data_IF_370242495121
#
_entry.id   IF_370242495121
#
_cell.length_a   1.000
_cell.length_b   1.000
_cell.length_c   1.000
_cell.angle_alpha   90.00
_cell.angle_beta   90.00
_cell.angle_gamma   90.00
#
_symmetry.space_group_name_H-M   'P 1'
#
loop_
_entity.id
_entity.type
_entity.pdbx_description
1 polymer ?
#
# COMPACT_ATOMS: atom_id res chain seq x y z
N UNK A 1 -4.91 24.10 3.23
CA UNK A 1 -6.25 24.39 4.03
C UNK A 1 -7.11 25.04 3.31
N UNK A 2 -6.92 26.04 2.34
CA UNK A 2 -7.63 26.59 1.28
C UNK A 2 -8.40 25.98 0.36
N UNK A 3 -9.52 25.64 0.87
CA UNK A 3 -10.77 24.79 0.15
C UNK A 3 -10.72 24.94 -1.50
N UNK A 4 -11.59 26.21 -1.90
CA UNK A 4 -11.19 26.65 -3.51
C UNK A 4 -9.81 25.90 -3.89
N UNK A 5 -8.52 26.37 -3.56
CA UNK A 5 -7.81 25.72 -4.17
C UNK A 5 -7.61 23.95 -4.33
N UNK A 6 -7.82 23.17 -2.99
CA UNK A 6 -8.05 22.07 -2.82
C UNK A 6 -9.20 21.30 -4.08
N UNK A 7 -10.15 22.03 -4.20
CA UNK A 7 -11.34 21.37 -5.24
C UNK A 7 -10.75 22.04 -6.87
N UNK A 8 -10.27 23.11 -7.14
CA UNK A 8 -9.23 23.24 -8.08
C UNK A 8 -8.67 22.12 -8.75
N UNK A 9 -7.34 21.90 -8.06
CA UNK A 9 -6.65 20.87 -7.98
C UNK A 9 -7.23 19.47 -8.34
N UNK A 10 -8.52 19.00 -7.39
CA UNK A 10 -9.28 18.28 -7.82
C UNK A 10 -10.04 18.04 -9.14
N UNK A 11 -10.05 18.76 -9.36
CA UNK A 11 -11.35 18.86 -10.75
C UNK A 11 -9.97 18.88 -11.91
N UNK A 12 -8.75 19.31 -11.78
CA UNK A 12 -8.01 19.51 -12.58
C UNK A 12 -7.20 18.00 -12.83
N UNK A 13 -6.69 17.42 -11.93
CA UNK A 13 -6.84 15.78 -11.60
C UNK A 13 -7.50 14.97 -12.07
N UNK A 14 -8.59 15.29 -12.05
CA UNK A 14 -9.30 14.40 -12.66
C UNK A 14 -10.22 14.65 -14.13
N UNK A 15 -10.07 15.60 -14.28
CA UNK A 15 -9.99 16.24 -15.91
C UNK A 15 -8.84 15.28 -16.71
N UNK A 16 -7.90 15.22 -15.86
CA UNK A 16 -6.34 14.93 -16.36
C UNK A 16 -6.56 13.38 -16.26
N UNK A 17 -7.02 12.39 -15.53
CA UNK A 17 -6.50 11.30 -15.48
C UNK A 17 -5.62 11.36 -14.54
N UNK A 18 -5.60 11.84 -13.76
CA UNK A 18 -4.33 11.53 -12.94
C UNK A 18 -4.91 11.47 -11.10
N UNK A 19 -3.65 10.60 -10.60
CA UNK A 19 -4.03 10.15 -9.40
C UNK A 19 -3.68 11.41 -8.35
N UNK A 20 -4.43 11.82 -7.49
CA UNK A 20 -4.59 12.78 -6.55
C UNK A 20 -3.67 12.81 -5.41
N UNK A 21 -3.49 11.20 -5.07
CA UNK A 21 -2.76 10.97 -3.85
C UNK A 21 -0.77 11.31 -4.46
N UNK A 22 -0.71 10.29 -5.13
CA UNK A 22 0.54 10.51 -6.18
C UNK A 22 0.69 12.46 -6.46
N UNK A 23 0.13 13.27 -7.56
CA UNK A 23 0.40 14.48 -6.80
C UNK A 23 -0.06 14.91 -6.42
N UNK A 24 -0.32 14.75 -5.13
CA UNK A 24 -0.26 15.51 -3.75
C UNK A 24 1.39 15.34 -3.26
N UNK A 25 1.71 14.42 -3.26
CA UNK A 25 2.59 13.97 -2.67
C UNK A 25 4.08 14.44 -3.30
N UNK A 26 4.00 14.17 -4.94
CA UNK A 26 4.95 14.82 -5.58
C UNK A 26 4.98 16.84 -5.82
N UNK A 27 3.84 17.80 -5.49
CA UNK A 27 3.47 18.48 -5.22
C UNK A 27 4.14 18.86 -3.85
N UNK A 28 4.20 18.09 -2.78
CA UNK A 28 4.76 18.58 -1.47
C UNK A 28 6.16 17.98 -1.62
N UNK A 29 6.69 17.22 -2.26
CA UNK A 29 8.01 17.01 -2.77
C UNK A 29 8.91 18.01 -3.05
N UNK A 30 8.31 18.83 -4.09
CA UNK A 30 8.72 19.89 -4.73
C UNK A 30 8.82 21.09 -3.79
N UNK A 31 7.80 21.87 -3.05
CA UNK A 31 7.84 22.24 -2.03
C UNK A 31 8.75 22.40 -1.49
N UNK A 32 9.14 20.98 -0.30
CA UNK A 32 10.16 20.75 0.32
C UNK A 32 11.68 20.59 0.08
N UNK A 33 12.09 20.67 -1.79
CA UNK A 33 12.87 20.95 -2.22
C UNK A 33 13.47 22.16 -2.47
N UNK A 34 12.34 22.91 -2.57
CA UNK A 34 12.51 24.50 -2.73
C UNK A 34 12.71 25.17 -1.21
N UNK A 35 12.03 24.90 -0.48
CA UNK A 35 12.08 25.42 0.79
C UNK A 35 13.86 24.96 1.52
N UNK A 36 13.81 23.63 0.70
CA UNK A 36 15.93 23.20 1.49
C UNK A 36 16.52 24.13 0.62
N UNK A 37 16.30 24.64 -0.67
CA UNK A 37 17.14 25.56 -1.48
C UNK A 37 17.74 24.39 -2.86
N UNK A 38 17.23 22.58 -2.62
CA UNK A 38 17.64 22.32 -3.98
C UNK A 38 16.88 23.03 -5.64
N UNK A 39 15.43 22.81 -5.03
CA UNK A 39 15.10 23.58 -6.28
C UNK A 39 15.11 25.45 -6.02
N UNK A 40 15.25 26.11 -7.54
CA UNK A 40 14.97 27.59 -7.20
C UNK A 40 14.25 28.05 -8.37
N UNK A 41 14.01 29.17 -8.28
CA UNK A 41 13.09 29.31 -9.29
C UNK A 41 13.78 29.56 -10.84
N UNK A 42 15.24 29.23 -10.89
CA UNK A 42 15.47 29.03 -12.04
C UNK A 42 14.80 27.53 -12.95
N UNK A 43 14.28 26.58 -12.15
CA UNK A 43 14.24 25.24 -12.30
C UNK A 43 12.18 25.10 -12.37
N UNK A 44 12.12 26.12 -11.07
CA UNK A 44 10.30 26.26 -11.15
C UNK A 44 10.12 27.26 -12.46
N UNK A 45 10.33 28.22 -13.52
CA UNK A 45 9.96 28.87 -14.14
C UNK A 45 9.24 30.11 -13.80
N UNK A 46 10.69 30.62 -12.58
CA UNK A 46 10.07 32.18 -12.12
C UNK A 46 8.94 31.78 -10.42
N UNK A 47 8.88 30.06 -10.39
CA UNK A 47 7.54 30.21 -9.58
C UNK A 47 7.66 29.92 -7.99
N UNK A 48 7.86 30.79 -7.10
CA UNK A 48 7.99 30.65 -5.76
C UNK A 48 7.04 29.15 -4.92
N UNK A 49 7.92 28.31 -4.55
CA UNK A 49 7.08 27.40 -4.14
C UNK A 49 6.98 27.54 -2.61
N UNK A 50 5.90 27.13 -1.77
CA UNK A 50 5.77 27.71 -0.69
C UNK A 50 4.69 26.73 -0.16
N UNK A 51 4.88 26.24 1.22
CA UNK A 51 3.82 26.14 1.84
C UNK A 51 2.67 26.37 1.85
N UNK A 52 0.84 26.22 1.74
CA UNK A 52 0.33 27.12 1.95
C UNK A 52 0.00 28.25 0.58
N UNK A 53 0.47 27.93 -0.33
CA UNK A 53 0.39 28.90 -1.58
C UNK A 53 -0.60 27.95 -2.54
N UNK A 54 -1.68 28.40 -2.94
CA UNK A 54 -2.70 27.73 -3.26
C UNK A 54 -2.56 27.96 -4.82
N UNK A 55 -2.04 29.23 -5.20
CA UNK A 55 -2.10 29.24 -6.57
C UNK A 55 -1.03 29.09 -7.12
N UNK A 56 0.12 28.56 -6.68
CA UNK A 56 1.55 28.26 -6.84
C UNK A 56 1.27 26.81 -6.93
N UNK A 57 0.81 26.10 -5.65
CA UNK A 57 0.34 25.03 -5.98
C UNK A 57 -0.76 24.23 -7.24
N UNK A 58 -1.91 24.85 -7.50
CA UNK A 58 -2.71 25.03 -8.93
C UNK A 58 -1.71 25.31 -10.19
N UNK A 59 -0.55 26.02 -10.24
CA UNK A 59 0.60 26.40 -11.30
C UNK A 59 1.59 25.24 -11.51
N UNK A 60 1.78 24.50 -10.75
CA UNK A 60 2.74 23.59 -10.53
C UNK A 60 1.68 21.64 -10.63
N UNK A 61 0.97 21.80 -10.85
CA UNK A 61 0.27 20.81 -10.90
C UNK A 61 -0.46 21.14 -12.75
N UNK A 62 -0.63 22.25 -12.63
CA UNK A 62 -0.81 22.37 -14.43
C UNK A 62 0.43 21.97 -15.29
N UNK A 63 1.55 22.20 -15.08
CA UNK A 63 2.62 22.30 -15.13
C UNK A 63 3.29 20.63 -15.36
N UNK A 64 2.70 19.72 -14.10
CA UNK A 64 3.02 18.58 -14.09
C UNK A 64 1.87 18.08 -15.29
N UNK A 65 0.86 17.80 -15.04
CA UNK A 65 -0.67 17.56 -15.91
C UNK A 65 0.23 17.68 -17.36
N UNK A 66 0.25 18.88 -18.07
CA UNK A 66 0.74 19.49 -19.49
C UNK A 66 2.78 18.85 -19.63
N UNK A 67 3.43 18.02 -18.87
CA UNK A 67 5.14 18.10 -18.14
C UNK A 67 5.86 18.99 -19.11
N UNK A 68 5.55 20.35 -18.03
CA UNK A 68 6.17 21.56 -18.93
C UNK A 68 7.08 21.87 -17.74
N UNK A 69 8.16 22.52 -18.12
CA UNK A 69 9.39 22.76 -17.23
C UNK A 69 9.79 21.33 -16.34
N UNK A 70 9.64 21.83 -15.20
CA UNK A 70 9.81 21.38 -13.49
C UNK A 70 8.74 19.74 -13.90
N UNK A 71 7.61 20.53 -14.30
CA UNK A 71 6.19 19.50 -14.63
C UNK A 71 6.70 17.74 -14.98
N UNK A 72 7.76 17.97 -16.29
CA UNK A 72 7.70 16.81 -16.98
C UNK A 72 8.92 16.17 -15.87
N UNK A 73 10.38 16.53 -14.99
CA UNK A 73 10.55 15.59 -13.99
C UNK A 73 9.57 15.06 -12.74
N UNK A 74 8.81 15.90 -12.89
CA UNK A 74 7.53 15.51 -11.63
C UNK A 74 6.48 15.01 -11.95
N UNK A 75 6.33 14.36 -13.12
CA UNK A 75 5.27 13.47 -13.57
C UNK A 75 5.55 12.33 -13.42
N UNK A 76 6.58 11.74 -13.11
CA UNK A 76 7.10 10.40 -12.96
C UNK A 76 6.87 10.04 -11.71
N UNK A 77 6.73 10.70 -10.76
CA UNK A 77 6.36 10.23 -9.08
C UNK A 77 7.48 10.70 -8.61
N UNK A 78 8.06 11.12 -6.96
CA UNK A 78 8.97 11.03 -6.17
C UNK A 78 10.35 10.47 -6.12
N UNK A 79 10.16 9.43 -6.12
CA UNK A 79 10.95 8.60 -6.79
C UNK A 79 11.81 9.08 -7.93
N UNK A 80 11.69 8.84 -8.89
CA UNK A 80 12.34 8.94 -10.05
C UNK A 80 12.51 10.52 -10.36
N UNK A 81 11.46 11.25 -9.89
CA UNK A 81 11.84 12.81 -9.08
C UNK A 81 12.95 12.95 -8.75
N UNK A 82 13.46 12.30 -7.58
CA UNK A 82 14.31 12.32 -6.56
C UNK A 82 15.66 12.08 -7.23
N UNK A 83 15.67 10.85 -8.08
CA UNK A 83 16.87 10.56 -8.96
C UNK A 83 17.32 11.52 -9.87
N UNK A 84 16.57 11.99 -10.80
CA UNK A 84 17.04 13.47 -11.84
C UNK A 84 17.22 14.71 -11.37
N UNK A 85 16.52 14.99 -9.95
CA UNK A 85 17.04 16.15 -9.05
C UNK A 85 18.75 16.07 -8.67
N UNK A 86 18.42 15.08 -8.25
CA UNK A 86 19.83 14.54 -6.94
C UNK A 86 20.00 15.60 -5.84
N UNK A 87 21.01 15.53 -5.85
CA UNK A 87 21.40 16.79 -4.32
C UNK A 87 20.62 16.31 -3.35
N UNK A 88 20.65 15.13 -3.13
CA UNK A 88 19.75 15.02 -1.45
C UNK A 88 18.51 14.83 -1.38
N UNK A 89 17.76 15.14 -2.60
CA UNK A 89 16.33 15.26 -2.51
C UNK A 89 15.42 13.98 -2.17
N UNK A 90 16.18 12.78 -2.13
CA UNK A 90 15.62 11.40 -1.45
C UNK A 90 15.25 11.67 -0.43
N UNK A 91 16.13 12.46 0.47
CA UNK A 91 15.21 12.44 2.08
C UNK A 91 13.97 12.93 2.50
N UNK A 92 13.37 13.78 0.86
CA UNK A 92 11.91 14.65 0.77
C UNK A 92 11.01 13.73 0.08
N UNK A 93 11.38 12.40 -0.81
CA UNK A 93 11.00 11.62 -2.06
C UNK A 93 10.43 10.32 -0.69
N UNK A 94 9.26 11.22 -0.14
CA UNK A 94 7.78 10.20 0.72
C UNK A 94 7.32 9.16 0.30
N UNK A 95 8.16 7.81 -0.26
CA UNK A 95 7.35 6.62 -0.93
C UNK A 95 7.41 5.39 -0.31
N UNK A 96 6.48 4.39 -0.71
CA UNK A 96 7.06 3.00 -0.27
C UNK A 96 7.16 2.33 -1.91
N UNK A 97 8.39 1.78 -1.65
CA UNK A 97 8.62 1.35 -3.28
C UNK A 97 8.67 2.43 -4.61
N UNK A 98 7.95 3.37 -4.49
CA UNK A 98 8.00 4.69 -5.49
C UNK A 98 6.77 5.02 -5.78
N UNK A 99 5.74 4.31 -5.10
CA UNK A 99 4.51 4.70 -4.95
C UNK A 99 4.10 5.61 -3.10
N UNK A 100 4.16 7.16 -3.51
CA UNK A 100 3.74 7.98 -2.87
C UNK A 100 2.66 7.49 -1.79
N UNK A 101 2.54 7.55 -0.14
CA UNK A 101 2.22 7.56 0.64
C UNK A 101 0.85 7.73 0.83
N UNK A 102 -0.53 7.42 1.53
CA UNK A 102 -1.56 7.89 1.37
C UNK A 102 -1.90 9.01 2.86
N UNK A 103 -3.43 8.89 3.34
CA UNK A 103 -3.15 9.86 4.54
C UNK A 103 -3.64 8.77 5.23
N UNK A 104 -2.96 8.01 5.66
CA UNK A 104 -3.13 7.02 7.21
C UNK A 104 -1.65 7.07 7.46
N UNK A 105 -1.65 7.53 8.26
CA UNK A 105 -0.25 7.56 9.40
C UNK A 105 0.17 6.48 10.30
N UNK A 106 1.03 5.22 9.82
CA UNK A 106 1.22 4.17 9.70
C UNK A 106 1.53 4.43 11.41
N UNK A 107 2.13 5.15 11.95
CA UNK A 107 2.70 5.28 13.69
C UNK A 107 1.42 5.41 14.33
N UNK A 108 -0.45 5.37 13.95
CA UNK A 108 -1.43 5.37 14.30
C UNK A 108 -1.57 4.00 14.43
N UNK A 109 -1.84 3.50 12.99
CA UNK A 109 -2.03 1.80 12.30
C UNK A 109 -1.06 1.32 11.80
N UNK A 110 -0.25 0.21 12.47
CA UNK A 110 0.83 -0.29 12.22
C UNK A 110 0.21 -1.58 10.98
N UNK A 111 -0.83 -1.59 11.00
CA UNK A 111 -1.52 -2.88 10.25
C UNK A 111 -1.31 -1.63 8.65
N UNK A 112 -1.57 -0.50 8.25
CA UNK A 112 -1.10 0.05 7.22
C UNK A 112 0.72 0.10 7.35
N UNK A 113 1.19 0.11 8.20
CA UNK A 113 2.91 0.18 7.91
C UNK A 113 3.13 -1.37 6.93
N UNK A 114 2.51 -2.55 7.93
CA UNK A 114 2.62 -3.87 7.13
C UNK A 114 2.13 -3.93 5.88
N UNK A 115 0.92 -3.63 5.30
CA UNK A 115 0.41 -3.85 4.07
C UNK A 115 0.92 -2.64 2.86
N UNK A 116 1.69 -1.70 3.64
CA UNK A 116 2.49 -0.36 2.59
C UNK A 116 4.00 -0.72 2.07
N UNK A 117 4.41 -1.53 2.57
CA UNK A 117 5.77 -2.80 2.79
C UNK A 117 6.30 -4.17 2.04
N UNK A 118 4.21 -4.61 2.56
CA UNK A 118 4.52 -5.93 2.15
C UNK A 118 3.33 -6.56 1.24
N UNK A 119 2.38 -5.62 0.84
CA UNK A 119 1.28 -6.16 -0.33
C UNK A 119 1.82 -6.27 -1.66
N UNK A 120 1.78 -7.09 -2.45
CA UNK A 120 2.44 -6.74 -3.68
C UNK A 120 2.07 -5.52 -4.48
N UNK A 121 1.07 -4.47 -3.79
CA UNK A 121 1.27 -3.05 -4.36
C UNK A 121 1.62 -2.50 -3.48
N UNK A 122 2.74 -1.62 -3.38
CA UNK A 122 3.39 -0.97 -2.21
C UNK A 122 1.96 0.46 -1.98
N UNK A 123 2.24 0.76 -0.69
CA UNK A 123 1.78 2.40 -0.71
C UNK A 123 0.15 2.39 -0.25
N UNK A 124 -0.60 1.13 -0.77
CA UNK A 124 -1.93 1.16 -0.59
C UNK A 124 -3.33 1.03 0.73
N UNK A 125 -3.51 1.96 1.05
CA UNK A 125 -4.16 1.92 2.01
C UNK A 125 -5.76 1.36 2.31
N UNK A 126 -6.54 0.78 1.09
CA UNK A 126 -7.36 -0.02 0.66
C UNK A 126 -7.39 -1.48 0.85
N UNK A 127 -6.16 -2.20 1.31
CA UNK A 127 -5.70 -3.28 1.34
C UNK A 127 -6.45 -3.79 2.55
N UNK A 128 -5.59 -3.79 3.38
CA UNK A 128 -5.95 -4.41 5.27
C UNK A 128 -5.37 -3.29 6.24
N UNK A 129 -6.07 -3.53 7.45
CA UNK A 129 -5.14 -2.46 8.60
C UNK A 129 -6.16 -2.82 10.31
N UNK A 130 -5.48 -2.47 10.83
CA UNK A 130 -5.90 -2.52 12.12
C UNK A 130 -7.17 -1.90 12.42
N UNK A 131 -7.72 -0.95 11.77
CA UNK A 131 -9.01 -0.45 11.16
C UNK A 131 -9.65 -0.80 10.62
N UNK A 132 -9.45 -1.65 9.36
CA UNK A 132 -10.11 -2.14 8.21
C UNK A 132 -10.62 -3.69 8.74
N UNK A 133 -9.91 -4.49 9.62
CA UNK A 133 -10.23 -5.26 10.18
C UNK A 133 -10.96 -5.62 11.27
N UNK A 134 -11.17 -4.04 12.11
CA UNK A 134 -12.29 -3.76 13.18
C UNK A 134 -13.87 -3.60 12.56
N UNK A 135 -13.65 -2.83 11.53
CA UNK A 135 -14.87 -2.86 10.67
C UNK A 135 -15.22 -3.61 9.76
N UNK A 136 -14.39 -4.69 9.40
CA UNK A 136 -15.30 -5.93 8.87
C UNK A 136 -15.68 -6.92 9.37
N UNK A 137 -14.90 -7.32 10.58
CA UNK A 137 -15.37 -8.51 11.85
C UNK A 137 -15.23 -9.47 11.04
N UNK A 138 -14.32 -9.88 10.32
CA UNK A 138 -13.78 -11.18 9.86
C UNK A 138 -13.66 -12.44 10.45
N UNK A 139 -14.00 -12.25 11.98
CA UNK A 139 -13.81 -12.91 13.13
C UNK A 139 -15.44 -14.06 13.10
N UNK A 140 -16.28 -13.02 12.76
CA UNK A 140 -17.56 -13.55 12.83
C UNK A 140 -18.04 -14.39 11.38
N UNK A 141 -17.09 -14.40 10.50
CA UNK A 141 -17.48 -14.90 9.03
C UNK A 141 -17.00 -16.42 9.10
N UNK A 142 -15.18 -15.82 8.94
CA UNK A 142 -13.95 -16.73 8.64
C UNK A 142 -13.37 -17.42 9.66
N UNK A 143 -13.01 -18.34 9.58
CA UNK A 143 -12.50 -19.43 10.15
C UNK A 143 -10.89 -19.02 10.64
N UNK A 144 -10.50 -18.89 11.91
CA UNK A 144 -9.33 -18.32 11.95
C UNK A 144 -8.60 -17.01 12.07
N UNK A 145 -9.60 -16.19 11.27
CA UNK A 145 -9.84 -15.10 11.51
C UNK A 145 -9.87 -14.20 13.20
N UNK A 146 -9.08 -13.47 13.20
CA UNK A 146 -8.87 -12.89 14.46
C UNK A 146 -9.39 -11.43 14.70
N UNK A 147 -10.36 -11.23 15.79
CA UNK A 147 -10.77 -9.63 16.38
C UNK A 147 -9.52 -9.12 16.32
N UNK A 148 -9.41 -7.93 15.53
CA UNK A 148 -8.09 -6.87 15.98
C UNK A 148 -8.81 -5.35 16.14
N UNK A 149 -9.36 -5.46 17.15
CA UNK A 149 -9.35 -3.89 16.93
C UNK A 149 -9.48 -2.63 16.46
N UNK A 150 -9.94 -1.36 16.33
CA UNK A 150 -9.20 -0.36 15.75
C UNK A 150 -8.32 0.79 17.54
N UNK A 151 -9.21 0.33 18.14
CA UNK A 151 -8.77 1.29 19.66
C UNK A 151 -8.12 0.01 20.30
N UNK A 152 -6.80 0.01 20.87
CA UNK A 152 -6.16 -0.27 21.26
C UNK A 152 -5.20 0.24 22.67
N UNK A 153 -4.63 -0.21 23.25
CA UNK A 153 -3.62 -0.01 24.35
C UNK A 153 -1.89 0.60 23.30
N UNK A 154 -1.22 1.28 23.46
CA UNK A 154 0.07 0.99 22.97
C UNK A 154 0.75 0.10 23.08
N UNK A 155 0.73 -0.66 24.14
CA UNK A 155 1.42 -2.24 24.20
C UNK A 155 0.80 -2.99 23.14
N UNK A 156 -0.11 -2.71 23.34
CA UNK A 156 -0.67 -4.17 22.08
C UNK A 156 -0.66 -3.84 20.97
N UNK A 157 -1.15 -2.07 20.26
CA UNK A 157 -0.67 -1.46 18.99
C UNK A 157 0.77 -2.28 18.20
N UNK A 158 1.75 -2.40 19.16
CA UNK A 158 2.51 -2.16 18.37
C UNK A 158 2.98 -3.62 18.79
N UNK A 159 2.87 -4.28 18.90
CA UNK A 159 3.28 -5.98 18.92
C UNK A 159 2.13 -6.95 17.56
N UNK A 160 3.56 -6.94 16.46
CA UNK A 160 2.97 -7.31 15.54
C UNK A 160 3.47 -8.76 15.67
N UNK A 161 3.51 -9.91 16.00
CA UNK A 161 4.08 -11.06 15.88
C UNK A 161 2.23 -11.99 15.92
N UNK A 162 1.54 -11.32 16.49
CA UNK A 162 0.32 -11.36 16.88
C UNK A 162 -0.88 -11.02 15.48
N UNK A 163 -0.35 -10.18 14.85
CA UNK A 163 -1.92 -9.57 14.01
C UNK A 163 -1.16 -10.20 12.69
N UNK A 164 -0.14 -10.77 12.22
CA UNK A 164 0.08 -11.17 10.43
C UNK A 164 -0.94 -12.00 9.92
N UNK A 165 -1.25 -13.01 10.67
CA UNK A 165 -2.55 -13.62 10.46
C UNK A 165 -3.46 -13.34 9.95
N UNK A 166 -4.29 -12.40 10.79
CA UNK A 166 -5.06 -11.29 11.02
C UNK A 166 -5.43 -10.61 9.58
N UNK A 167 -3.73 -9.53 9.39
CA UNK A 167 -3.91 -9.35 9.06
C UNK A 167 -3.57 -10.20 7.13
N UNK A 168 -3.22 -10.83 6.86
CA UNK A 168 -3.32 -11.98 5.95
C UNK A 168 -4.80 -12.03 5.77
N UNK A 169 -5.31 -12.56 6.49
CA UNK A 169 -7.03 -13.17 6.29
C UNK A 169 -7.55 -11.63 5.59
N UNK A 170 -7.57 -10.43 5.76
CA UNK A 170 -7.96 -8.82 5.50
C UNK A 170 -7.70 -8.75 4.33
N UNK A 171 -6.43 -9.19 3.66
CA UNK A 171 -5.70 -9.40 2.19
C UNK A 171 -6.76 -10.32 1.78
N UNK A 172 -6.77 -11.20 2.00
CA UNK A 172 -7.17 -12.25 1.25
C UNK A 172 -9.41 -12.11 1.16
N UNK A 173 -9.63 -11.49 1.95
CA UNK A 173 -11.10 -10.95 1.75
C UNK A 173 -10.91 -9.72 1.10
N UNK A 174 -9.97 -8.65 0.84
CA UNK A 174 -9.82 -7.53 0.24
C UNK A 174 -10.04 -8.15 -1.59
N UNK A 175 -9.22 -9.20 -1.36
CA UNK A 175 -9.20 -9.66 -3.28
C UNK A 175 -10.20 -10.07 -3.98
N UNK A 176 -11.23 -11.14 -2.85
CA UNK A 176 -12.33 -11.31 -3.17
C UNK A 176 -13.42 -10.24 -3.22
N UNK A 177 -13.39 -9.53 -2.39
CA UNK A 177 -14.37 -8.19 -2.69
C UNK A 177 -13.84 -7.33 -4.25
N UNK A 178 -12.67 -7.32 -4.12
CA UNK A 178 -12.36 -6.56 -5.25
C UNK A 178 -12.54 -7.24 -6.59
N UNK A 179 -12.61 -8.36 -6.61
CA UNK A 179 -12.74 -9.75 -7.85
C UNK A 179 -13.92 -9.60 -8.04
N UNK A 180 -15.34 -9.62 -7.01
CA UNK A 180 -16.90 -9.57 -7.29
C UNK A 180 -17.10 -8.22 -7.65
N UNK A 181 -15.94 -7.20 -7.64
CA UNK A 181 -16.61 -6.01 -8.40
C UNK A 181 -17.50 -4.97 -6.77
N UNK A 182 -17.11 -5.71 -5.70
CA UNK A 182 -18.01 -5.12 -4.52
C UNK A 182 -17.44 -3.94 -3.91
N UNK A 183 -17.73 -2.80 -3.66
CA UNK A 183 -17.29 -1.64 -2.93
C UNK A 183 -16.86 -1.85 -1.36
N UNK A 184 -15.74 -1.56 -1.30
CA UNK A 184 -15.16 -1.78 -0.15
C UNK A 184 -15.46 -1.12 0.97
N UNK A 185 -16.67 0.40 1.21
CA UNK A 185 -17.26 0.83 1.96
C UNK A 185 -18.62 -0.36 2.13
N UNK A 186 -19.06 -0.71 1.43
CA UNK A 186 -20.29 -1.89 1.40
C UNK A 186 -19.86 -2.73 2.41
N UNK A 187 -18.59 -3.44 2.65
CA UNK A 187 -18.19 -4.56 3.54
C UNK A 187 -17.67 -3.81 4.75
N UNK A 188 -17.42 -2.61 4.92
CA UNK A 188 -16.63 -1.85 6.04
C UNK A 188 -17.83 -0.79 6.94
N UNK A 189 -18.90 -0.16 5.94
CA UNK A 189 -19.18 0.78 6.64
C UNK A 189 -20.80 0.32 6.43
N UNK A 190 -21.34 -0.45 5.68
CA UNK A 190 -22.27 -0.96 5.04
C UNK A 190 -23.57 -1.78 5.87
N UNK A 191 -22.42 -2.56 7.10
CA UNK A 191 -23.10 -3.24 8.00
C UNK A 191 -22.82 -4.70 7.08
N UNK A 192 -23.36 -5.65 7.65
CA UNK A 192 -23.32 -7.16 7.81
C UNK A 192 -23.67 -7.30 6.21
N UNK A 193 -23.09 -6.79 4.72
CA UNK A 193 -23.32 -7.48 3.63
C UNK A 193 -23.37 -8.80 3.26
N UNK A 194 -24.02 -9.66 2.50
CA UNK A 194 -24.15 -11.17 2.35
C UNK A 194 -23.44 -11.84 1.31
N UNK A 195 -22.16 -11.10 0.67
CA UNK A 195 -21.16 -10.45 0.07
C UNK A 195 -21.38 -12.57 -1.08
N UNK A 196 -20.88 -13.47 0.48
CA UNK A 196 -20.92 -14.99 -0.43
C UNK A 196 -22.28 -15.51 -1.13
N UNK A 197 -23.17 -14.80 -0.22
CA UNK A 197 -24.55 -15.63 -0.65
C UNK A 197 -25.04 -15.12 -1.93
N UNK A 198 -24.55 -13.70 -2.07
CA UNK A 198 -25.01 -13.17 -3.28
C UNK A 198 -24.20 -13.73 -4.71
N UNK A 199 -22.70 -14.19 -4.38
CA UNK A 199 -22.03 -14.51 -5.10
C UNK A 199 -22.59 -16.30 -5.91
N UNK A 200 -23.01 -16.50 -4.53
CA UNK A 200 -23.35 -18.11 -4.87
C UNK A 200 -24.79 -18.33 -5.51
N UNK A 201 -25.71 -16.85 -5.38
CA UNK A 201 -26.89 -16.60 -5.76
C UNK A 201 -26.63 -16.71 -7.57
N UNK A 202 -25.39 -15.44 -7.72
CA UNK A 202 -25.63 -14.84 -9.05
C UNK A 202 -24.31 -15.92 -9.89
N UNK A 203 -23.65 -17.23 -9.68
CA UNK A 203 -22.62 -17.75 -10.07
C UNK A 203 -23.43 -19.46 -10.10
N UNK A 204 -23.96 -19.64 -9.21
CA UNK A 204 -24.69 -21.16 -8.45
C UNK A 204 -23.43 -21.92 -8.16
N UNK A 205 -22.22 -21.52 -8.09
CA UNK A 205 -21.34 -22.09 -7.60
C UNK A 205 -21.11 -23.42 -5.77
N UNK A 206 -22.08 -22.04 -5.39
CA UNK A 206 -22.77 -23.26 -3.74
C UNK A 206 -21.20 -23.49 -3.17
N UNK A 207 -20.52 -22.45 -2.94
CA UNK A 207 -19.27 -22.86 -2.17
C UNK A 207 -19.53 -21.78 -0.36
N UNK A 208 -18.59 -22.28 0.12
CA UNK A 208 -18.38 -22.11 1.61
C UNK A 208 -17.89 -20.52 1.92
N UNK A 209 -17.80 -20.03 2.97
CA UNK A 209 -17.20 -18.86 3.00
C UNK A 209 -15.54 -19.28 3.28
N UNK A 210 -15.35 -20.40 4.10
CA UNK A 210 -14.01 -20.96 3.94
C UNK A 210 -13.44 -21.22 2.41
N UNK A 211 -14.34 -21.43 1.05
CA UNK A 211 -13.84 -21.80 -0.24
C UNK A 211 -13.42 -20.36 -1.06
N UNK A 212 -14.32 -19.33 -0.78
CA UNK A 212 -14.05 -17.92 -0.71
C UNK A 212 -12.81 -17.37 -0.28
N UNK A 213 -12.60 -17.17 0.66
CA UNK A 213 -11.28 -16.75 1.50
C UNK A 213 -9.77 -17.67 0.51
N UNK A 214 -10.25 -18.88 0.49
CA UNK A 214 -8.96 -19.48 -0.10
C UNK A 214 -9.43 -18.81 -1.53
N UNK A 215 -9.79 -18.83 -2.37
CA UNK A 215 -9.95 -17.88 -3.71
C UNK A 215 -9.34 -16.67 -3.54
N UNK A 216 -9.50 -16.03 -2.64
CA UNK A 216 -8.72 -14.71 -2.01
C UNK A 216 -7.50 -14.93 -2.11
N UNK A 217 -7.04 -15.59 -1.10
CA UNK A 217 -5.57 -16.14 -1.32
C UNK A 217 -4.86 -16.25 -2.12
N UNK A 218 -5.60 -17.51 -2.98
CA UNK A 218 -4.96 -17.68 -4.58
C UNK A 218 -4.93 -16.64 -5.73
N UNK A 219 -5.09 -15.25 -5.17
CA UNK A 219 -5.09 -14.29 -6.25
C UNK A 219 -3.91 -12.96 -5.34
N UNK A 220 -4.36 -13.44 -4.08
CA UNK A 220 -2.81 -12.67 -3.38
C UNK A 220 -2.11 -13.37 -3.85
N UNK A 221 -1.66 -15.07 -3.43
CA UNK A 221 -0.45 -15.14 -3.51
C UNK A 221 0.26 -15.45 -5.45
N UNK A 222 -0.93 -15.19 -6.31
CA UNK A 222 -0.66 -15.09 -7.47
C UNK A 222 -0.31 -13.48 -7.89
N UNK A 223 -0.40 -12.42 -7.33
CA UNK A 223 -0.08 -11.18 -7.15
C UNK A 223 1.29 -10.93 -6.82
N UNK A 224 1.78 -11.31 -5.73
CA UNK A 224 3.17 -11.40 -5.08
C UNK A 224 4.02 -12.87 -5.78
N UNK A 225 3.58 -13.75 -6.32
CA UNK A 225 4.47 -14.31 -7.13
C UNK A 225 4.86 -13.27 -8.58
N UNK A 226 4.05 -13.07 -9.28
CA UNK A 226 4.12 -11.53 -10.31
C UNK A 226 5.40 -11.07 -9.88
N UNK A 227 5.08 -10.06 -9.06
CA UNK A 227 6.27 -9.61 -8.13
C UNK A 227 7.91 -10.30 -8.44
N UNK A 228 7.96 -11.27 -7.24
CA UNK A 228 8.75 -11.95 -7.27
C UNK A 228 9.45 -12.43 -8.91
N UNK A 229 8.59 -12.88 -10.07
CA UNK A 229 9.19 -13.04 -11.38
C UNK A 229 9.95 -11.84 -11.73
N UNK A 230 9.49 -10.61 -11.54
CA UNK A 230 9.79 -9.56 -12.16
C UNK A 230 11.49 -9.07 -10.72
N UNK A 231 11.47 -10.16 -10.37
CA UNK A 231 12.66 -9.77 -9.34
C UNK A 231 12.57 -8.75 -8.25
N UNK A 232 11.60 -8.57 -8.07
CA UNK A 232 11.44 -7.73 -6.70
C UNK A 232 10.60 -8.42 -5.59
N UNK A 233 11.20 -8.21 -4.44
CA UNK A 233 10.71 -8.64 -3.23
C UNK A 233 9.93 -7.30 -2.41
N UNK A 234 8.80 -7.49 -2.31
CA UNK A 234 7.88 -6.70 -1.49
C UNK A 234 8.52 -6.08 0.01
N UNK A 235 9.29 -7.12 1.02
CA UNK A 235 9.99 -6.43 2.20
C UNK A 235 10.79 -5.72 1.95
N UNK A 236 11.48 -5.95 0.74
CA UNK A 236 12.86 -5.69 0.69
C UNK A 236 12.76 -4.18 -0.33
N UNK A 237 12.02 -4.47 -1.71
CA UNK A 237 11.69 -3.01 -2.31
C UNK A 237 10.68 -2.47 -2.35
N UNK A 238 9.77 -2.38 -1.43
CA UNK A 238 8.35 -1.60 -0.76
C UNK A 238 8.99 -0.55 0.16
N UNK A 239 10.18 -0.92 0.70
CA UNK A 239 10.37 -0.88 2.11
C UNK A 239 9.74 1.45 2.55
N UNK A 240 8.84 1.28 3.81
CA UNK A 240 8.90 2.56 4.16
C UNK A 240 9.99 3.78 4.21
N UNK A 241 9.46 5.01 3.48
CA UNK A 241 10.09 5.71 3.71
C UNK A 241 10.51 6.19 5.21
N UNK A 242 11.86 6.65 5.84
CA UNK A 242 12.01 6.44 7.16
C UNK A 242 10.87 7.95 8.02
N UNK A 243 10.85 8.46 7.22
CA UNK A 243 9.42 9.54 7.37
C UNK A 243 8.20 8.69 8.43
N UNK A 244 8.01 7.94 7.34
CA UNK A 244 6.62 7.16 7.49
C UNK A 244 6.54 6.03 8.93
N UNK A 245 7.84 5.56 8.72
CA UNK A 245 8.19 4.57 9.53
C UNK A 245 8.70 5.33 11.38
N UNK A 246 9.21 6.99 10.80
CA UNK A 246 9.41 7.39 12.04
C UNK A 246 10.46 7.23 12.90
N UNK A 247 11.26 7.41 11.79
CA UNK A 247 13.16 7.49 11.81
C UNK A 247 13.86 8.55 11.28
N UNK A 248 14.15 9.66 12.01
CA UNK A 248 13.92 9.73 13.36
C UNK A 248 12.20 10.15 13.94
N UNK A 249 12.11 9.58 15.15
CA UNK A 249 10.71 9.48 15.74
C UNK A 249 10.26 11.27 15.68
N UNK A 250 9.13 11.65 15.85
CA UNK A 250 8.22 13.10 16.14
C UNK A 250 8.74 13.23 17.19
N UNK A 251 9.17 14.89 17.04
CA UNK A 251 9.44 15.11 18.44
C UNK A 251 7.98 15.84 19.24
N UNK A 252 7.16 15.88 19.16
CA UNK A 252 5.69 16.31 19.27
C UNK A 252 4.63 15.53 18.82
N UNK A 253 3.25 16.01 18.92
CA UNK A 253 2.22 14.99 18.51
C UNK A 253 1.78 14.34 19.11
N UNK A 254 0.58 13.36 18.89
CA UNK A 254 0.34 11.86 18.99
C UNK A 254 0.42 10.95 18.59
N UNK A 255 1.71 10.90 17.81
CA UNK A 255 3.05 10.03 17.17
C UNK A 255 4.67 9.83 17.85
N UNK A 256 4.54 11.40 18.87
CA UNK A 256 5.56 11.63 19.60
C UNK A 256 6.23 10.01 19.77
N UNK A 257 7.48 9.98 19.84
CA UNK A 257 8.39 9.06 20.08
C UNK A 257 8.00 7.68 19.32
N UNK A 258 7.57 7.56 18.65
CA UNK A 258 7.13 6.32 17.59
C UNK A 258 7.69 6.28 16.68
N UNK A 259 8.39 5.03 16.84
CA UNK A 259 9.48 4.24 15.44
C UNK A 259 8.82 2.69 15.44
N UNK A 260 8.12 2.58 14.34
CA UNK A 260 7.83 1.23 13.88
C UNK A 260 9.18 0.26 13.47
N UNK A 261 8.63 -0.83 13.79
CA UNK A 261 9.74 -1.83 14.23
C UNK A 261 9.31 -2.61 12.52
N UNK A 262 10.05 -2.26 11.37
CA UNK A 262 9.36 -2.43 9.69
C UNK A 262 9.91 -4.18 9.60
N UNK A 263 10.79 -4.33 10.46
CA UNK A 263 11.41 -5.91 9.87
C UNK A 263 10.65 -6.47 10.79
N UNK A 264 10.35 -6.55 11.62
CA UNK A 264 9.01 -7.26 12.87
C UNK A 264 7.82 -7.35 11.85
N UNK A 265 7.51 -6.22 11.48
CA UNK A 265 6.08 -5.81 10.66
C UNK A 265 6.10 -7.10 9.64
N UNK A 266 7.01 -6.90 8.74
CA UNK A 266 7.67 -7.93 7.42
C UNK A 266 7.58 -9.34 7.84
N UNK A 267 8.38 -9.26 8.68
CA UNK A 267 8.26 -11.20 9.46
C UNK A 267 7.19 -11.81 9.77
N UNK A 268 6.10 -10.78 10.78
CA UNK A 268 4.59 -11.32 10.99
C UNK A 268 3.95 -11.38 9.88
N UNK A 269 3.84 -10.70 8.50
CA UNK A 269 3.28 -10.81 7.37
C UNK A 269 3.93 -11.59 6.93
N UNK A 270 5.16 -11.90 6.55
CA UNK A 270 5.43 -12.73 5.95
C UNK A 270 5.69 -14.81 6.13
N UNK A 271 5.35 -14.66 7.35
CA UNK A 271 5.13 -16.37 8.06
C UNK A 271 3.89 -16.09 7.49
N UNK A 272 2.81 -15.32 8.26
CA UNK A 272 1.63 -15.17 7.91
C UNK A 272 1.09 -15.95 6.50
N UNK A 273 1.53 -15.39 5.32
CA UNK A 273 1.43 -15.82 4.18
C UNK A 273 2.07 -17.08 3.58
N UNK A 274 3.37 -17.86 4.51
CA UNK A 274 4.18 -18.71 3.71
C UNK A 274 4.88 -18.29 2.79
N UNK A 275 5.65 -16.79 3.15
CA UNK A 275 6.67 -16.54 2.24
C UNK A 275 8.08 -16.04 2.84
N UNK A 276 9.32 -16.65 2.03
CA UNK A 276 10.41 -16.34 2.78
C UNK A 276 10.57 -15.15 2.76
N UNK A 277 11.68 -14.64 3.82
CA UNK A 277 12.06 -13.16 3.68
C UNK A 277 12.86 -12.88 3.02
N UNK A 278 14.08 -13.53 2.75
CA UNK A 278 15.59 -13.14 1.74
C UNK A 278 14.67 -13.27 0.39
N UNK A 279 14.37 -13.86 0.02
CA UNK A 279 13.74 -13.86 -1.35
C UNK A 279 12.56 -13.63 -1.91
N UNK A 280 11.58 -13.76 -0.95
CA UNK A 280 9.67 -13.62 -0.90
C UNK A 280 9.55 -14.68 -1.90
N UNK A 281 10.08 -15.59 -1.70
CA UNK A 281 9.43 -16.94 -2.88
C UNK A 281 8.16 -17.81 -1.48
N UNK A 282 7.21 -17.68 -2.30
CA UNK A 282 5.75 -18.41 -1.36
C UNK A 282 6.70 -19.82 -1.35
N UNK A 283 6.19 -20.80 -0.05
CA UNK A 283 6.31 -22.22 -0.28
C UNK A 283 5.63 -22.93 -0.74
N UNK A 284 6.02 -23.69 -1.95
CA UNK A 284 5.55 -24.84 -3.27
C UNK A 284 4.49 -25.47 -2.49
N UNK A 285 4.55 -26.04 -1.38
CA UNK A 285 3.40 -26.43 -0.58
C UNK A 285 2.01 -25.74 -0.61
N UNK A 286 2.36 -24.38 -0.09
CA UNK A 286 0.99 -23.62 -0.13
C UNK A 286 0.52 -23.66 -1.51
N UNK A 287 1.51 -22.91 -2.39
CA UNK A 287 0.71 -22.99 -3.78
C UNK A 287 0.35 -24.03 -4.62
N UNK A 288 0.95 -25.36 -3.92
CA UNK A 288 0.44 -26.19 -4.61
C UNK A 288 -0.98 -26.88 -3.93
N UNK A 289 -1.90 -26.62 -3.04
CA UNK A 289 -3.11 -26.38 -2.43
C UNK A 289 -3.54 -25.52 -2.45
N UNK A 290 -3.18 -24.52 -3.36
CA UNK A 290 -3.94 -23.18 -4.26
C UNK A 290 -4.48 -23.90 -5.46
N UNK A 291 -3.47 -24.77 -5.54
CA UNK A 291 -3.76 -25.05 -8.00
C UNK A 291 -2.72 -24.19 -8.21
N UNK A 292 -1.99 -23.71 -7.81
CA UNK A 292 -0.91 -22.64 -8.60
C UNK A 292 0.63 -23.51 -9.47
N UNK A 293 -0.05 -24.60 -9.66
CA UNK A 293 1.09 -25.20 -10.51
C UNK A 293 1.56 -24.53 -11.28
N UNK A 294 1.32 -24.17 -12.37
CA UNK A 294 2.22 -23.14 -13.17
C UNK A 294 3.20 -22.12 -12.36
N UNK A 295 2.67 -21.29 -11.19
CA UNK A 295 3.76 -20.67 -10.80
C UNK A 295 4.51 -21.45 -9.90
N UNK A 296 4.14 -22.56 -9.15
CA UNK A 296 5.56 -23.00 -9.36
C UNK A 296 6.38 -23.60 -9.74
N UNK A 297 6.20 -24.12 -11.18
CA UNK A 297 7.24 -24.17 -12.44
C UNK A 297 7.76 -22.48 -12.46
N UNK A 298 7.18 -21.68 -12.45
CA UNK A 298 7.81 -20.59 -13.13
C UNK A 298 8.85 -20.23 -11.92
N UNK A 299 8.58 -19.82 -10.80
CA UNK A 299 9.01 -19.34 -9.18
C UNK A 299 10.22 -20.74 -9.02
N UNK A 300 9.90 -21.51 -9.10
CA UNK A 300 11.18 -23.12 -8.63
C UNK A 300 11.29 -24.16 -10.30
N UNK A 301 11.86 -23.64 -10.97
CA UNK A 301 12.44 -23.93 -11.99
C UNK A 301 13.15 -25.52 -11.94
N UNK A 302 13.88 -25.56 -10.34
CA UNK A 302 15.02 -26.75 -10.00
C UNK A 302 13.92 -28.13 -9.61
N UNK A 303 12.51 -27.56 -9.13
CA UNK A 303 11.25 -28.48 -8.42
C UNK A 303 10.39 -28.69 -9.90
N UNK A 304 10.63 -28.22 -11.31
CA UNK A 304 9.81 -28.92 -12.57
C UNK A 304 10.19 -29.71 -13.11
N UNK A 305 12.01 -30.23 -12.77
CA UNK A 305 12.53 -31.13 -13.12
C UNK A 305 11.86 -32.97 -12.45
N UNK A 306 11.37 -32.89 -11.39
CA UNK A 306 10.93 -34.15 -10.91
C UNK A 306 9.54 -34.62 -10.67
N UNK A 307 8.92 -34.11 -11.94
CA UNK A 307 7.60 -34.53 -12.21
C UNK A 307 7.52 -35.22 -13.74
N UNK A 308 8.15 -35.99 -14.22
CA UNK A 308 7.89 -37.21 -14.84
C UNK A 308 7.59 -38.25 -14.25
N UNK A 309 6.99 -39.08 -14.81
CA UNK A 309 7.31 -40.54 -13.60
C UNK A 309 7.89 -41.76 -14.05
#
# INVERSE_FOLDING_TARGET
DDLPSIFRVNDLLNRAGMDTISCGGVVAFAIECFENGILTTKETDGLELRWGDGEAIIKLTEMIIKRQGLGDILADGVKLAAERIGQGSEAFAVHCGGMEAPMHDPKFDPGYGMVYSCDPVPGRHSVSSYMLLDLERLDRQFKGAKKTPAFMTAKERYRYENKGDAMAIGSFFRMLVDCAGGCTFGVQIGGDIPLIQWLNAATDWNLSDQDYLHIGERIQQLRHAFNIREGLNPCIDFRLHPRISGHPPLDKGPAKGVSLDVDAMATAYYEAMGWELSSGLPDPARLERLGLHEVIEALHPDRSLRSEP
#
